data_IF_967382459428
#
_entry.id   IF_967382459428
#
_cell.length_a   1.000
_cell.length_b   1.000
_cell.length_c   1.000
_cell.angle_alpha   90.00
_cell.angle_beta   90.00
_cell.angle_gamma   90.00
#
_symmetry.space_group_name_H-M   'P 1'
#
loop_
_entity.id
_entity.type
_entity.pdbx_description
1 polymer ?
#
# COMPACT_ATOMS: atom_id res chain seq x y z
N UNK A 1 -13.88 -15.58 0.51
CA UNK A 1 -13.61 -14.39 1.16
C UNK A 1 -12.08 -14.02 1.31
N UNK A 2 -11.81 -12.82 0.69
CA UNK A 2 -10.72 -12.53 1.05
C UNK A 2 -10.77 -11.12 2.22
N UNK A 3 -9.62 -11.36 3.05
CA UNK A 3 -9.35 -9.98 3.91
C UNK A 3 -8.17 -9.55 3.18
N UNK A 4 -8.38 -8.08 2.62
CA UNK A 4 -7.32 -7.16 2.05
C UNK A 4 -6.93 -5.87 2.80
N UNK A 5 -5.72 -5.62 3.09
CA UNK A 5 -5.48 -4.06 3.59
C UNK A 5 -4.58 -3.23 2.35
N UNK A 6 -5.50 -2.43 2.65
CA UNK A 6 -4.89 -0.79 1.84
C UNK A 6 -4.36 -0.13 2.46
N UNK A 7 -3.09 0.71 2.44
CA UNK A 7 -1.92 1.51 2.83
C UNK A 7 -1.59 3.05 2.13
N UNK A 8 -1.76 3.60 2.37
CA UNK A 8 -1.35 5.03 1.61
C UNK A 8 -1.11 6.06 1.97
N UNK A 9 -0.34 6.64 1.64
CA UNK A 9 0.64 7.91 1.93
C UNK A 9 -0.10 8.90 1.01
N UNK A 10 0.16 10.37 1.44
CA UNK A 10 -0.65 11.26 0.34
C UNK A 10 -0.32 12.83 0.95
N UNK A 11 -0.42 13.75 0.38
CA UNK A 11 -0.42 14.92 0.84
C UNK A 11 -1.55 15.73 0.09
N UNK A 12 -2.23 15.86 -0.98
CA UNK A 12 -3.29 16.67 -1.43
C UNK A 12 -4.60 15.83 -1.45
N UNK A 13 -4.40 14.38 -0.95
CA UNK A 13 -6.03 13.07 -1.33
C UNK A 13 -6.34 12.09 -2.32
N UNK A 14 -4.73 12.72 -3.34
CA UNK A 14 -4.97 12.23 -4.42
C UNK A 14 -5.06 10.65 -4.49
N UNK A 15 -4.07 10.72 -4.03
CA UNK A 15 -3.34 9.02 -3.73
C UNK A 15 -4.85 8.50 -2.71
N UNK A 16 -5.17 8.99 -1.93
CA UNK A 16 -6.40 8.49 -1.22
C UNK A 16 -7.30 7.99 -2.27
N UNK A 17 -7.68 8.95 -2.63
CA UNK A 17 -8.74 8.88 -3.53
C UNK A 17 -8.43 7.48 -4.50
N UNK A 18 -7.31 7.24 -5.00
CA UNK A 18 -7.35 6.01 -5.81
C UNK A 18 -7.33 4.84 -4.84
N UNK A 19 -6.89 4.80 -3.64
CA UNK A 19 -7.25 3.49 -2.59
C UNK A 19 -8.74 3.33 -2.26
N UNK A 20 -9.43 4.42 -2.43
CA UNK A 20 -10.60 4.36 -1.86
C UNK A 20 -11.52 3.78 -3.38
N UNK A 21 -11.29 4.40 -4.42
CA UNK A 21 -11.82 3.22 -5.60
C UNK A 21 -11.03 1.83 -5.60
N UNK A 22 -9.99 1.60 -5.22
CA UNK A 22 -9.67 0.34 -5.13
C UNK A 22 -10.56 -0.49 -4.36
N UNK A 23 -10.32 0.04 -3.15
CA UNK A 23 -10.99 -1.02 -1.62
C UNK A 23 -12.59 -0.96 -2.13
N UNK A 24 -13.48 0.14 -3.01
CA UNK A 24 -14.63 0.07 -3.83
C UNK A 24 -14.87 -1.30 -4.64
N UNK A 25 -13.68 -1.37 -5.71
CA UNK A 25 -13.66 -2.63 -6.56
C UNK A 25 -13.66 -3.37 -5.91
N UNK A 26 -12.68 -3.86 -5.28
CA UNK A 26 -12.52 -5.12 -3.94
C UNK A 26 -13.74 -5.81 -3.18
N UNK A 27 -14.29 -4.47 -2.65
CA UNK A 27 -15.26 -4.94 -1.93
C UNK A 27 -16.90 -5.38 -2.74
N UNK A 28 -16.96 -4.38 -4.09
CA UNK A 28 -17.80 -5.58 -4.99
C UNK A 28 -17.89 -6.86 -5.49
N UNK A 29 -16.59 -7.01 -5.54
CA UNK A 29 -15.68 -8.55 -5.95
C UNK A 29 -16.40 -9.22 -4.54
N UNK A 30 -16.92 -9.19 -3.49
CA UNK A 30 -16.97 -9.66 -2.35
C UNK A 30 -16.22 -10.05 -0.97
N UNK A 31 -15.14 -8.98 -1.36
CA UNK A 31 -13.99 -9.25 -0.49
C UNK A 31 -13.89 -8.09 0.82
N UNK A 32 -13.42 -8.30 2.01
CA UNK A 32 -13.03 -7.27 3.05
C UNK A 32 -12.18 -6.82 3.18
N UNK A 33 -12.12 -5.06 2.97
CA UNK A 33 -10.96 -4.20 2.81
C UNK A 33 -11.16 -3.29 3.59
N UNK A 34 -9.68 -3.18 4.31
CA UNK A 34 -9.56 -2.05 5.26
C UNK A 34 -8.32 -0.79 4.82
N UNK A 35 -9.47 -0.13 4.74
CA UNK A 35 -8.06 1.56 3.66
C UNK A 35 -7.44 2.05 5.33
N UNK A 36 -6.21 2.50 5.04
CA UNK A 36 -5.65 2.90 6.27
C UNK A 36 -4.41 3.67 5.71
N UNK A 37 -4.55 4.91 6.44
CA UNK A 37 -3.29 5.89 6.15
C UNK A 37 -2.21 5.34 6.90
N UNK A 38 -0.90 5.51 6.82
CA UNK A 38 0.29 4.80 7.06
C UNK A 38 0.36 5.21 8.75
N UNK A 39 -0.14 6.74 8.74
CA UNK A 39 -0.08 7.18 10.02
C UNK A 39 -0.46 6.45 11.29
N UNK A 40 -2.08 5.59 10.48
CA UNK A 40 -2.57 4.65 11.50
C UNK A 40 -1.79 3.98 11.84
N UNK A 41 -0.88 3.18 10.71
CA UNK A 41 -0.34 1.97 11.43
C UNK A 41 0.78 1.90 11.94
N UNK A 42 1.21 1.12 13.37
CA UNK A 42 2.03 1.58 14.51
C UNK A 42 3.37 0.48 14.83
N UNK A 43 2.55 -0.66 14.53
CA UNK A 43 3.20 -2.32 14.27
C UNK A 43 2.59 -2.97 13.33
N UNK A 44 3.92 -4.00 13.29
CA UNK A 44 3.83 -5.27 12.26
C UNK A 44 2.02 -5.86 12.49
N UNK A 45 1.64 -5.68 13.63
CA UNK A 45 0.92 -6.80 14.06
C UNK A 45 -0.93 -5.64 13.42
N UNK A 46 -1.13 -4.55 13.39
CA UNK A 46 -1.86 -3.87 11.97
C UNK A 46 -1.74 -4.28 10.54
N UNK A 47 -0.90 -5.08 10.34
CA UNK A 47 -0.40 -5.46 9.47
C UNK A 47 -0.71 -7.04 8.74
N UNK A 48 -0.44 -7.71 10.04
CA UNK A 48 -0.72 -9.16 10.13
C UNK A 48 -2.09 -9.43 9.54
N UNK A 49 -2.18 -10.56 9.49
CA UNK A 49 -3.64 -11.19 9.13
C UNK A 49 -4.40 -11.04 7.82
N UNK A 50 -4.06 -10.19 7.13
CA UNK A 50 -4.78 -10.29 5.52
C UNK A 50 -4.10 -11.21 4.62
N UNK A 51 -5.15 -11.63 3.68
CA UNK A 51 -4.41 -11.96 2.26
C UNK A 51 -4.14 -11.76 1.19
N UNK A 52 -4.09 -10.53 1.16
CA UNK A 52 -4.22 -8.82 -0.12
C UNK A 52 -3.05 -8.08 0.29
N UNK A 53 -2.24 -7.18 0.10
CA UNK A 53 -2.02 -5.86 0.25
C UNK A 53 -1.91 -5.45 -0.76
N UNK A 54 -1.96 -3.94 -0.98
CA UNK A 54 -1.95 -2.62 -1.93
C UNK A 54 -1.45 -1.88 -1.49
N UNK A 55 -0.43 -1.19 -1.65
CA UNK A 55 0.60 -0.07 -0.97
C UNK A 55 0.21 0.89 -1.93
N UNK A 56 0.24 2.54 -1.52
CA UNK A 56 0.04 3.60 -2.46
C UNK A 56 1.06 4.70 -2.15
N UNK A 57 1.49 5.37 -2.20
CA UNK A 57 1.93 6.61 -2.63
C UNK A 57 2.10 8.17 -3.25
N UNK A 58 1.72 9.02 -3.00
CA UNK A 58 1.89 10.00 -4.43
C UNK A 58 3.52 10.44 -4.48
N UNK A 59 3.48 10.75 -5.83
CA UNK A 59 5.28 10.71 -6.52
C UNK A 59 5.45 12.14 -5.85
N UNK A 60 6.76 12.57 -5.02
CA UNK A 60 7.61 13.84 -4.95
C UNK A 60 8.84 13.85 -5.23
N UNK A 61 9.38 14.82 -6.02
CA UNK A 61 10.75 14.84 -6.33
C UNK A 61 11.55 13.02 -6.74
N UNK A 62 10.80 12.42 -7.69
CA UNK A 62 10.96 11.45 -8.08
C UNK A 62 11.45 9.82 -7.03
N UNK A 63 10.32 10.27 -5.54
CA UNK A 63 10.25 9.47 -4.83
C UNK A 63 8.99 9.42 -4.22
N UNK A 64 8.49 8.09 -3.37
CA UNK A 64 7.35 7.91 -2.46
C UNK A 64 7.54 9.04 -0.99
N UNK A 65 6.49 9.29 -0.62
CA UNK A 65 6.57 9.97 0.70
C UNK A 65 7.38 9.47 1.55
N UNK A 66 8.01 9.77 2.37
CA UNK A 66 8.67 10.07 3.71
C UNK A 66 7.95 8.40 4.29
N UNK A 67 6.35 9.02 4.54
CA UNK A 67 5.62 8.39 5.26
C UNK A 67 5.45 6.41 4.85
N UNK A 68 5.52 6.54 3.35
CA UNK A 68 5.44 5.22 3.11
C UNK A 68 6.77 4.63 2.90
N UNK A 69 7.63 5.43 3.01
CA UNK A 69 9.13 4.70 2.85
C UNK A 69 9.36 4.16 4.82
N UNK A 70 8.82 4.99 5.62
CA UNK A 70 9.33 4.42 7.27
C UNK A 70 8.03 3.16 6.89
N UNK A 71 6.95 3.29 6.48
CA UNK A 71 5.80 1.74 6.53
C UNK A 71 6.58 0.35 5.46
N UNK A 72 7.05 0.74 4.75
CA UNK A 72 7.97 -0.54 4.08
C UNK A 72 9.13 -1.23 5.19
N UNK A 73 9.32 -0.60 5.91
CA UNK A 73 10.08 -0.72 7.07
C UNK A 73 10.11 -1.78 8.05
N UNK A 74 8.14 -1.30 8.54
CA UNK A 74 7.17 -1.51 9.50
C UNK A 74 6.54 -3.37 8.56
N UNK A 75 6.76 -2.90 7.38
CA UNK A 75 6.07 -4.37 6.89
C UNK A 75 6.69 -5.12 6.56
N UNK A 76 8.29 -4.61 6.09
CA UNK A 76 9.26 -5.97 6.12
C UNK A 76 9.60 -6.95 7.88
N UNK A 77 8.31 -6.49 8.53
CA UNK A 77 8.40 -7.29 10.09
C UNK A 77 7.17 -8.05 10.09
N UNK A 78 6.58 -7.63 9.40
CA UNK A 78 5.62 -8.68 9.21
C UNK A 78 5.43 -10.11 8.07
N UNK A 79 4.51 -10.93 8.36
CA UNK A 79 4.62 -12.26 7.19
C UNK A 79 4.38 -12.23 5.98
N UNK A 80 4.69 -11.37 5.22
CA UNK A 80 4.40 -11.24 3.94
C UNK A 80 4.77 -12.27 2.42
N UNK A 81 5.17 -13.11 2.85
CA UNK A 81 5.70 -13.82 1.99
C UNK A 81 5.07 -14.93 1.31
N UNK A 82 4.55 -14.76 0.03
CA UNK A 82 3.69 -15.31 -0.79
C UNK A 82 2.11 -14.92 -0.82
N UNK A 83 2.35 -13.83 -0.21
CA UNK A 83 1.07 -12.96 -0.27
C UNK A 83 0.93 -12.47 -1.58
N UNK A 84 -0.98 -12.05 -2.00
CA UNK A 84 -0.55 -11.34 -3.66
C UNK A 84 -0.62 -9.59 -3.16
N UNK A 85 0.28 -8.91 -3.70
CA UNK A 85 0.72 -7.67 -3.48
C UNK A 85 0.38 -6.74 -4.87
N UNK A 86 -0.03 -5.44 -4.82
CA UNK A 86 -0.10 -4.60 -5.17
C UNK A 86 0.48 -2.95 -5.25
N UNK A 87 0.82 -2.10 -6.31
CA UNK A 87 0.87 -1.09 -5.86
C UNK A 87 0.09 0.32 -6.70
N UNK A 88 0.36 1.34 -6.19
CA UNK A 88 -0.12 1.96 -6.79
C UNK A 88 0.12 3.92 -5.96
N UNK A 89 -0.55 5.07 -6.55
CA UNK A 89 0.70 6.28 -6.33
C UNK A 89 -0.34 7.25 -7.21
N UNK A 90 -0.56 8.36 -6.93
CA UNK A 90 -0.64 9.35 -8.02
C UNK A 90 0.57 10.10 -8.19
N UNK A 91 0.64 11.12 -9.29
CA UNK A 91 1.67 11.66 -9.50
C UNK A 91 1.43 12.93 -10.41
N UNK A 92 2.69 13.70 -11.23
CA UNK A 92 1.94 14.82 -11.91
C UNK A 92 3.00 14.41 -13.28
N UNK A 93 3.98 14.82 -13.34
CA UNK A 93 4.94 14.57 -14.53
C UNK A 93 6.04 13.36 -14.25
N UNK A 94 5.93 12.56 -13.21
CA UNK A 94 6.86 11.52 -13.16
C UNK A 94 6.19 10.02 -11.71
N UNK A 95 6.12 8.90 -12.39
CA UNK A 95 5.72 8.66 -11.38
C UNK A 95 6.24 7.03 -10.89
N UNK A 96 7.51 7.15 -10.06
CA UNK A 96 8.50 6.22 -9.99
C UNK A 96 8.00 5.77 -8.65
N UNK A 97 7.51 6.18 -7.73
CA UNK A 97 6.54 5.66 -6.53
C UNK A 97 5.79 4.25 -6.76
N UNK A 98 4.73 3.74 -7.04
CA UNK A 98 4.40 3.08 -7.23
C UNK A 98 5.63 1.80 -7.64
N UNK A 99 6.05 1.88 -8.78
CA UNK A 99 7.01 1.01 -9.25
C UNK A 99 8.08 0.84 -8.33
N UNK A 100 8.23 1.49 -7.49
CA UNK A 100 9.54 0.94 -6.17
C UNK A 100 8.86 0.92 -5.15
N UNK A 101 7.83 1.03 -5.03
CA UNK A 101 7.05 0.08 -3.49
C UNK A 101 6.51 -1.68 -4.35
N UNK A 102 6.07 -1.62 -5.62
CA UNK A 102 6.11 -2.76 -6.13
C UNK A 102 7.18 -3.52 -5.94
N UNK A 103 8.36 -3.03 -6.52
CA UNK A 103 9.86 -3.47 -6.23
C UNK A 103 10.63 -4.08 -5.36
N UNK A 104 9.77 -3.16 -4.06
CA UNK A 104 10.40 -3.62 -2.41
C UNK A 104 9.49 -4.92 -2.29
N UNK A 105 7.96 -5.06 -2.57
CA UNK A 105 6.87 -6.27 -2.38
C UNK A 105 7.50 -7.77 -3.23
N UNK A 106 8.03 -7.40 -4.46
CA UNK A 106 8.20 -8.66 -4.97
C UNK A 106 9.99 -9.17 -4.39
N UNK A 107 10.16 -7.96 -4.24
CA UNK A 107 11.88 -8.70 -4.25
C UNK A 107 12.39 -8.68 -2.65
N UNK A 108 11.99 -7.92 -2.01
CA UNK A 108 12.19 -7.99 -0.52
C UNK A 108 11.40 -8.67 0.64
N UNK A 109 9.66 -8.37 0.26
CA UNK A 109 8.96 -8.79 0.70
C UNK A 109 8.48 -10.85 0.39
N UNK A 110 8.99 -10.98 -0.61
CA UNK A 110 8.77 -12.21 -1.68
C UNK A 110 7.40 -12.54 -1.77
N UNK A 111 6.52 -11.12 -2.15
CA UNK A 111 5.17 -10.99 -2.86
C UNK A 111 4.81 -11.53 -3.70
#
# INVERSE_FOLDING_TARGET
MAKLLIVYATRTSATRKIGELIAEGLRFSGHEVKLADVKDLKSEKDINGYDGYVFGSATYHGDMMQGMKTFLFLAEKADLAGKVGGSFGAFGWSGEAPERIYGTMENIFKM
#
